data_IF_291887084932
#
_entry.id   IF_291887084932
#
_cell.length_a   1.000
_cell.length_b   1.000
_cell.length_c   1.000
_cell.angle_alpha   90.00
_cell.angle_beta   90.00
_cell.angle_gamma   90.00
#
_symmetry.space_group_name_H-M   'P 1'
#
loop_
_entity.id
_entity.type
_entity.pdbx_description
1 polymer ?
#
# COMPACT_ATOMS: atom_id res chain seq x y z
N UNK A 1 3.41 5.25 -18.78
CA UNK A 1 2.34 3.84 -18.83
C UNK A 1 1.32 3.34 -18.01
N UNK A 2 -0.03 3.49 -18.51
CA UNK A 2 -1.03 3.12 -17.48
C UNK A 2 -1.47 1.73 -17.80
N UNK A 3 -1.44 0.58 -17.34
CA UNK A 3 -1.82 -0.66 -17.38
C UNK A 3 -3.09 -0.91 -17.29
N UNK A 4 -3.97 -1.45 -18.22
CA UNK A 4 -5.57 -1.45 -18.31
C UNK A 4 -6.04 -2.21 -16.63
N UNK A 5 -7.02 -1.41 -16.48
CA UNK A 5 -7.78 -1.76 -14.94
C UNK A 5 -7.73 -3.35 -14.93
N UNK A 6 -8.39 -4.39 -15.87
CA UNK A 6 -8.52 -5.63 -16.24
C UNK A 6 -7.14 -6.38 -15.26
N UNK A 7 -5.97 -5.47 -15.54
CA UNK A 7 -4.65 -5.94 -15.40
C UNK A 7 -4.31 -5.66 -13.90
N UNK A 8 -4.85 -4.42 -13.38
CA UNK A 8 -4.85 -3.98 -12.05
C UNK A 8 -5.66 -4.95 -11.22
N UNK A 9 -6.92 -5.17 -11.57
CA UNK A 9 -7.71 -5.58 -10.53
C UNK A 9 -7.15 -7.07 -10.72
N UNK A 10 -6.27 -8.07 -11.70
CA UNK A 10 -6.60 -9.20 -11.53
C UNK A 10 -5.07 -9.39 -10.49
N UNK A 11 -3.99 -8.36 -10.85
CA UNK A 11 -2.69 -8.10 -9.77
C UNK A 11 -3.32 -8.01 -8.29
N UNK A 12 -4.14 -7.17 -8.14
CA UNK A 12 -4.67 -6.95 -6.72
C UNK A 12 -5.31 -7.95 -5.95
N UNK A 13 -6.15 -9.33 -7.15
CA UNK A 13 -7.12 -10.64 -6.59
C UNK A 13 -5.47 -11.34 -6.37
N UNK A 14 -4.38 -11.47 -7.36
CA UNK A 14 -3.75 -12.48 -7.17
C UNK A 14 -2.49 -11.96 -5.84
N UNK A 15 -2.74 -10.95 -5.46
CA UNK A 15 -1.94 -10.68 -4.35
C UNK A 15 -3.19 -10.96 -2.98
N UNK A 16 -3.86 -10.58 -3.25
CA UNK A 16 -4.67 -10.62 -2.04
C UNK A 16 -4.76 -12.20 -1.36
N UNK A 17 -5.06 -13.30 -2.89
CA UNK A 17 -4.97 -14.69 -2.48
C UNK A 17 -3.58 -15.09 -2.19
N UNK A 18 -2.41 -14.61 -2.44
CA UNK A 18 -0.77 -14.58 -1.84
C UNK A 18 -1.23 -14.25 -0.78
N UNK A 19 -1.44 -12.79 -0.44
CA UNK A 19 -1.66 -12.34 1.24
C UNK A 19 -2.45 -13.34 2.31
N UNK A 20 -3.31 -14.30 1.91
CA UNK A 20 -4.54 -14.68 2.55
C UNK A 20 -3.92 -15.94 2.50
N UNK A 21 -2.62 -16.53 2.08
CA UNK A 21 -2.20 -18.01 2.06
C UNK A 21 -1.14 -18.28 3.66
N UNK A 22 -0.69 -16.49 3.47
CA UNK A 22 0.34 -16.90 4.65
C UNK A 22 -0.04 -17.10 6.02
N UNK A 23 0.92 -17.76 6.84
CA UNK A 23 0.36 -17.91 7.87
C UNK A 23 -0.09 -16.84 9.17
N UNK A 24 -0.73 -16.75 9.71
CA UNK A 24 -0.62 -15.85 10.50
C UNK A 24 0.48 -15.18 11.74
N UNK A 25 0.87 -16.41 12.08
CA UNK A 25 2.30 -16.33 12.75
C UNK A 25 3.59 -16.08 12.05
N UNK A 26 3.63 -16.30 10.72
CA UNK A 26 5.02 -15.31 10.11
C UNK A 26 5.10 -14.47 9.29
N UNK A 27 6.08 -13.63 9.43
CA UNK A 27 6.29 -12.48 9.32
C UNK A 27 6.32 -12.39 8.14
N UNK A 28 5.49 -11.44 7.03
CA UNK A 28 5.49 -10.89 5.82
C UNK A 28 6.09 -9.40 5.68
N UNK A 29 6.99 -9.47 4.86
CA UNK A 29 7.49 -8.83 4.05
C UNK A 29 7.30 -8.34 2.62
N UNK A 30 6.09 -7.47 2.35
CA UNK A 30 6.09 -7.00 0.61
C UNK A 30 6.93 -6.08 0.56
N UNK A 31 7.82 -5.81 -0.71
CA UNK A 31 8.67 -5.42 -1.57
C UNK A 31 8.91 -4.74 -2.82
N UNK A 32 8.35 -3.52 -3.36
CA UNK A 32 8.43 -3.37 -4.75
C UNK A 32 8.18 -1.94 -4.50
N UNK A 33 7.76 -1.71 -5.92
CA UNK A 33 7.02 -0.39 -6.69
C UNK A 33 5.69 -0.67 -6.85
N UNK A 34 4.81 -0.11 -6.02
CA UNK A 34 3.61 -0.54 -6.33
C UNK A 34 2.49 0.62 -7.12
N UNK A 35 3.12 1.53 -7.87
CA UNK A 35 2.96 2.93 -8.09
C UNK A 35 2.14 3.31 -7.76
N UNK A 36 1.84 2.93 -6.25
CA UNK A 36 0.90 4.14 -5.07
C UNK A 36 0.91 4.45 -4.93
N UNK A 37 0.17 5.95 -4.32
CA UNK A 37 0.15 7.10 -3.69
C UNK A 37 -0.93 7.46 -2.95
N UNK A 38 -0.49 6.84 -1.41
CA UNK A 38 -1.52 7.06 -0.45
C UNK A 38 -1.98 8.09 0.14
N UNK A 39 -1.62 9.23 -0.20
CA UNK A 39 -1.72 10.63 0.74
C UNK A 39 -1.15 10.96 2.08
N UNK A 40 -2.15 11.81 3.00
CA UNK A 40 -1.59 12.09 4.10
C UNK A 40 -2.68 11.79 5.24
N UNK A 41 -3.86 10.97 4.80
CA UNK A 41 -5.09 10.98 5.75
C UNK A 41 -4.87 9.57 6.56
N UNK A 42 -3.61 9.89 7.72
CA UNK A 42 -3.10 8.92 8.59
C UNK A 42 -4.64 8.91 9.40
N UNK A 43 -5.78 9.32 9.64
CA UNK A 43 -6.44 9.53 10.81
C UNK A 43 -7.38 8.22 9.93
N UNK A 44 -7.84 8.43 8.79
CA UNK A 44 -8.82 7.72 8.00
C UNK A 44 -8.23 6.29 7.51
N UNK A 45 -7.01 5.99 7.89
CA UNK A 45 -6.23 4.66 7.88
C UNK A 45 -5.30 4.61 8.98
N UNK A 46 -5.87 4.77 10.15
CA UNK A 46 -5.09 4.57 11.23
C UNK A 46 -4.85 3.19 11.44
N UNK A 47 -3.56 2.42 11.91
CA UNK A 47 -2.70 1.47 11.76
C UNK A 47 -1.88 0.41 10.02
N UNK A 48 -2.45 1.11 9.72
CA UNK A 48 -2.20 0.87 8.03
C UNK A 48 -1.07 2.02 7.31
N UNK A 49 -1.15 3.62 7.45
CA UNK A 49 -0.79 4.47 6.98
C UNK A 49 -0.21 5.07 8.05
N UNK A 50 1.19 5.49 8.11
CA UNK A 50 2.09 6.29 8.85
C UNK A 50 1.85 7.64 8.64
N UNK A 51 2.22 8.89 9.81
CA UNK A 51 2.12 9.90 9.91
C UNK A 51 2.87 10.98 8.71
N UNK A 52 3.94 10.31 7.69
CA UNK A 52 4.76 10.53 6.63
C UNK A 52 4.40 10.33 5.51
N UNK A 53 3.18 10.01 5.09
CA UNK A 53 2.57 10.06 3.46
C UNK A 53 2.72 11.81 3.09
N UNK A 54 2.66 11.84 1.76
CA UNK A 54 2.89 12.63 0.99
C UNK A 54 1.97 12.80 -0.48
N UNK A 55 0.98 14.06 -0.45
CA UNK A 55 0.03 14.38 -1.19
C UNK A 55 -1.50 14.16 -1.61
N UNK A 56 -1.82 13.63 -2.55
CA UNK A 56 -3.18 13.55 -3.00
C UNK A 56 -3.24 11.61 -2.86
N UNK A 57 -3.89 10.99 -2.46
CA UNK A 57 -4.19 9.55 -2.64
C UNK A 57 -4.74 9.40 -4.15
N UNK A 58 -4.20 8.43 -4.78
CA UNK A 58 -4.35 8.24 -5.89
C UNK A 58 -5.08 7.01 -6.26
N UNK A 59 -5.98 5.83 -7.55
CA UNK A 59 -7.06 4.63 -6.98
C UNK A 59 -6.08 4.25 -6.91
N UNK A 60 -4.60 3.82 -7.32
CA UNK A 60 -3.87 2.67 -7.13
C UNK A 60 -3.18 2.50 -5.37
N UNK A 61 -3.37 3.87 -5.03
CA UNK A 61 -2.85 3.60 -3.66
C UNK A 61 -4.34 3.76 -2.48
N UNK A 62 -5.76 3.92 -3.25
CA UNK A 62 -6.88 3.44 -2.44
C UNK A 62 -7.33 1.63 -2.33
N UNK A 63 -6.70 1.50 -3.62
CA UNK A 63 -6.51 -0.18 -3.63
C UNK A 63 -4.79 -0.65 -2.55
N UNK A 64 -4.32 0.02 -2.34
CA UNK A 64 -3.60 -0.80 -1.76
C UNK A 64 -3.87 -0.62 -0.58
N UNK A 65 -4.18 0.58 0.59
CA UNK A 65 -4.25 1.04 1.39
C UNK A 65 -5.95 -0.25 1.93
N UNK A 66 -6.70 -0.47 1.32
CA UNK A 66 -7.83 -1.23 1.21
C UNK A 66 -7.19 -2.75 1.48
N UNK A 67 -6.24 -3.14 0.80
CA UNK A 67 -5.56 -4.55 0.73
C UNK A 67 -4.97 -4.62 2.28
N UNK A 68 -3.88 -3.63 2.37
CA UNK A 68 -3.26 -3.59 3.83
C UNK A 68 -4.13 -3.65 5.18
N UNK A 69 -5.38 -2.78 4.79
CA UNK A 69 -6.40 -3.04 5.96
C UNK A 69 -6.70 -4.37 6.48
N UNK A 70 -7.31 -4.99 5.37
CA UNK A 70 -7.78 -5.75 5.31
C UNK A 70 -6.86 -6.80 5.53
N UNK A 71 -5.75 -7.00 5.26
CA UNK A 71 -4.67 -8.10 5.71
C UNK A 71 -3.99 -7.47 7.00
N UNK A 72 -4.09 -6.01 7.42
CA UNK A 72 -3.32 -5.30 9.07
C UNK A 72 -2.07 -5.78 8.57
N UNK A 73 -1.80 -4.83 7.20
CA UNK A 73 -0.21 -4.33 6.68
C UNK A 73 0.35 -3.23 7.26
N UNK A 74 0.93 -2.94 7.21
CA UNK A 74 1.23 -0.95 7.51
C UNK A 74 2.79 -1.03 6.55
N UNK A 75 2.42 0.50 6.04
CA UNK A 75 2.88 0.87 5.02
C UNK A 75 4.03 1.20 5.79
N UNK A 76 5.72 0.71 5.56
CA UNK A 76 6.75 0.92 6.20
C UNK A 76 7.12 2.55 5.87
N UNK A 77 7.12 2.56 4.53
CA UNK A 77 7.39 4.06 3.60
C UNK A 77 6.80 5.46 4.40
N UNK A 78 5.65 5.03 5.00
CA UNK A 78 4.93 6.45 5.47
C UNK A 78 5.06 6.55 6.77
N UNK A 79 5.92 5.44 7.60
CA UNK A 79 6.45 5.33 9.07
C UNK A 79 7.27 6.64 9.45
N UNK A 80 8.43 6.63 8.44
CA UNK A 80 9.47 7.27 8.63
C UNK A 80 9.49 8.71 7.62
N UNK A 81 10.09 9.44 8.53
CA UNK A 81 10.63 10.89 7.79
C UNK A 81 11.56 10.69 6.78
N UNK A 82 11.42 10.18 5.45
CA UNK A 82 12.08 10.06 4.29
C UNK A 82 12.41 11.31 3.60
N UNK A 83 13.47 11.59 3.17
CA UNK A 83 14.38 13.04 2.41
C UNK A 83 13.07 12.78 0.99
N UNK A 84 13.22 13.86 0.69
CA UNK A 84 12.12 13.99 -0.08
C UNK A 84 12.34 13.09 -1.71
N UNK A 85 13.61 13.36 -1.85
CA UNK A 85 14.05 12.26 -3.20
C UNK A 85 13.74 10.82 -3.10
N UNK A 86 13.06 10.45 -1.94
CA UNK A 86 12.76 8.68 -1.38
C UNK A 86 11.86 9.01 -1.11
N UNK A 87 10.78 9.51 -1.20
CA UNK A 87 9.53 9.69 -1.34
C UNK A 87 8.80 9.97 -2.89
N UNK A 88 8.01 8.46 -3.41
CA UNK A 88 7.47 8.38 -4.50
C UNK A 88 6.18 9.70 -4.30
N UNK A 89 6.57 10.09 -5.70
CA UNK A 89 5.52 11.41 -6.09
C UNK A 89 4.17 11.01 -6.56
#
# INVERSE_FOLDING_TARGET
>A
MTSSDAAKDKFYEDLHALLATVPKLDKLIALGDLNARVGTDHAAWQGVLGLHGLGSCNDNGLLLLRTCAEHRLLLTNTLFRLPTRQKAT
#
